data_IF_277754098143
#
_entry.id   IF_277754098143
#
_cell.length_a   1.000
_cell.length_b   1.000
_cell.length_c   1.000
_cell.angle_alpha   90.00
_cell.angle_beta   90.00
_cell.angle_gamma   90.00
#
_symmetry.space_group_name_H-M   'P 1'
#
loop_
_entity.id
_entity.type
_entity.pdbx_description
1 polymer ?
#
# COMPACT_ATOMS: atom_id res chain seq x y z
N UNK A 1 -0.24 -12.38 9.50
CA UNK A 1 1.64 -11.58 9.26
C UNK A 1 2.37 -11.53 10.65
N UNK A 2 3.68 -11.55 10.44
CA UNK A 2 4.38 -11.08 12.21
C UNK A 2 4.66 -9.55 11.95
N UNK A 3 5.04 -9.24 13.12
CA UNK A 3 4.89 -8.16 13.04
C UNK A 3 6.84 -7.21 12.76
N UNK A 4 7.46 -7.78 12.24
CA UNK A 4 8.30 -7.38 11.16
C UNK A 4 8.24 -7.56 9.71
N UNK A 5 7.08 -8.28 9.88
CA UNK A 5 6.74 -8.61 7.95
C UNK A 5 6.19 -7.11 7.88
N UNK A 6 5.14 -6.89 8.53
CA UNK A 6 4.65 -5.51 8.57
C UNK A 6 5.30 -4.22 8.81
N UNK A 7 6.00 -4.26 9.94
CA UNK A 7 7.33 -3.08 9.50
C UNK A 7 8.02 -3.12 8.14
N UNK A 8 8.51 -3.85 7.70
CA UNK A 8 8.79 -4.15 6.11
C UNK A 8 7.97 -3.84 4.68
N UNK A 9 6.78 -3.65 5.40
CA UNK A 9 5.19 -3.77 4.51
C UNK A 9 5.24 -2.19 4.63
N UNK A 10 5.01 -1.50 5.64
CA UNK A 10 5.25 0.16 5.76
C UNK A 10 6.19 0.79 5.44
N UNK A 11 7.21 0.37 5.79
CA UNK A 11 8.74 0.88 5.66
C UNK A 11 8.76 1.04 3.80
N UNK A 12 8.41 -0.34 3.31
CA UNK A 12 8.47 -0.38 1.89
C UNK A 12 7.58 0.50 1.31
N UNK A 13 6.29 0.85 1.77
CA UNK A 13 5.10 1.84 1.36
C UNK A 13 5.41 3.26 1.66
N UNK A 14 6.11 3.53 2.52
CA UNK A 14 7.04 4.85 2.64
C UNK A 14 8.00 5.16 1.85
N UNK A 15 8.69 4.20 1.36
CA UNK A 15 9.66 3.90 0.02
C UNK A 15 9.35 4.04 -0.73
N UNK A 16 8.55 3.48 -1.80
CA UNK A 16 8.04 3.55 -2.58
C UNK A 16 6.76 4.65 -3.13
N UNK A 17 6.49 4.95 -2.29
CA UNK A 17 5.83 6.54 -2.40
C UNK A 17 6.15 7.45 -3.32
N UNK A 18 6.98 7.19 -4.12
CA UNK A 18 7.82 8.63 -5.18
C UNK A 18 7.18 8.90 -6.04
N UNK A 19 5.17 8.71 -5.95
CA UNK A 19 4.57 9.45 -6.89
C UNK A 19 3.25 9.79 -6.18
N UNK A 20 3.19 9.45 -4.85
CA UNK A 20 2.42 9.92 -3.69
C UNK A 20 2.56 11.33 -3.52
N UNK A 21 3.55 12.32 -3.85
CA UNK A 21 3.79 13.17 -3.70
C UNK A 21 3.35 14.62 -4.18
N UNK A 22 3.12 14.30 -5.49
CA UNK A 22 2.76 15.27 -6.49
C UNK A 22 1.59 16.60 -6.23
N UNK A 23 0.64 16.33 -5.06
CA UNK A 23 -0.02 17.08 -5.03
C UNK A 23 -0.64 17.26 -3.25
N UNK A 24 -0.58 16.98 -2.30
CA UNK A 24 -1.01 17.30 -1.13
C UNK A 24 -0.01 18.21 -0.38
N UNK A 25 -0.59 19.26 0.10
CA UNK A 25 0.18 20.23 1.22
C UNK A 25 0.95 19.65 1.69
N UNK A 26 2.26 20.30 2.06
CA UNK A 26 3.37 19.98 3.09
C UNK A 26 2.92 19.93 4.53
N UNK A 27 2.13 20.27 4.56
CA UNK A 27 1.36 20.54 6.04
C UNK A 27 0.41 19.31 6.69
N UNK A 28 0.05 18.71 5.16
CA UNK A 28 -0.71 17.40 5.34
C UNK A 28 0.24 16.36 5.91
N UNK A 29 1.20 16.45 5.65
CA UNK A 29 2.14 15.54 5.84
C UNK A 29 2.75 15.05 7.37
N UNK A 30 2.77 14.56 8.36
CA UNK A 30 3.22 13.51 8.93
C UNK A 30 3.67 12.35 7.91
N UNK A 31 4.77 11.81 8.25
CA UNK A 31 5.33 10.59 7.23
C UNK A 31 3.96 9.53 7.84
N UNK A 32 3.87 8.56 6.86
CA UNK A 32 2.35 7.97 7.11
C UNK A 32 3.17 7.10 8.35
N UNK A 33 1.67 7.66 9.60
CA UNK A 33 1.96 6.57 10.41
C UNK A 33 1.58 5.51 10.58
N UNK A 34 1.14 4.88 11.33
CA UNK A 34 0.92 3.33 11.36
C UNK A 34 -1.04 3.59 11.23
N UNK A 35 -1.13 4.53 12.23
CA UNK A 35 -2.60 4.45 12.04
C UNK A 35 -3.48 5.46 10.71
N UNK A 36 -2.48 5.96 10.08
CA UNK A 36 -2.68 6.64 8.65
C UNK A 36 -2.94 5.48 7.60
N UNK A 37 -1.88 4.12 7.69
CA UNK A 37 -1.37 3.32 6.99
C UNK A 37 -3.00 2.35 7.52
N UNK A 38 -3.28 2.20 8.40
CA UNK A 38 -4.32 1.48 8.90
C UNK A 38 -5.84 2.34 7.67
N UNK A 39 -6.01 3.15 8.18
CA UNK A 39 -6.85 3.97 7.33
C UNK A 39 -7.17 4.11 6.17
N UNK A 40 -6.15 4.10 5.52
CA UNK A 40 -6.33 4.10 4.26
C UNK A 40 -6.38 2.67 3.50
N UNK A 41 -5.86 1.89 4.32
CA UNK A 41 -6.49 0.14 3.67
C UNK A 41 -8.00 -0.20 4.29
N UNK A 42 -8.32 0.31 5.36
CA UNK A 42 -9.71 0.22 5.72
C UNK A 42 -10.84 0.69 4.39
N UNK A 43 -9.84 2.06 4.43
CA UNK A 43 -10.95 2.69 3.11
C UNK A 43 -11.09 1.71 1.54
N UNK A 44 -9.56 1.55 1.24
CA UNK A 44 -9.51 1.01 0.43
C UNK A 44 -10.15 -0.99 0.31
N UNK A 45 -10.33 -1.40 1.59
CA UNK A 45 -11.29 -2.55 1.57
C UNK A 45 -12.61 -2.28 1.34
N UNK A 46 -13.21 -1.21 2.15
CA UNK A 46 -14.76 -0.37 1.50
C UNK A 46 -15.07 -0.63 0.45
N UNK A 47 -13.90 0.34 0.04
CA UNK A 47 -14.44 0.52 -1.78
C UNK A 47 -14.30 -0.61 -2.98
N UNK A 48 -13.38 -1.69 -2.43
CA UNK A 48 -13.35 -2.85 -3.31
C UNK A 48 -13.85 -4.34 -2.51
N UNK A 49 -15.09 -4.61 -2.01
CA UNK A 49 -15.19 -5.43 -1.20
C UNK A 49 -15.14 -6.88 -1.67
N UNK A 50 -14.46 -7.27 -3.05
CA UNK A 50 -14.08 -8.59 -3.38
C UNK A 50 -12.74 -8.76 -3.02
N UNK A 51 -12.03 -8.20 -2.16
CA UNK A 51 -10.40 -7.82 -1.94
C UNK A 51 -10.65 -8.75 -0.64
N UNK A 52 -9.84 -10.65 -1.33
CA UNK A 52 -9.49 -11.19 0.22
C UNK A 52 -7.89 -11.29 0.55
N UNK A 53 -7.98 -11.04 1.73
CA UNK A 53 -6.57 -11.02 2.58
C UNK A 53 -5.52 -12.25 1.85
N UNK A 54 -6.20 -13.76 1.84
CA UNK A 54 -5.41 -14.46 1.30
C UNK A 54 -5.21 -14.66 -0.07
N UNK A 55 -5.80 -13.94 -1.13
CA UNK A 55 -6.07 -13.72 -2.37
C UNK A 55 -4.38 -12.53 -2.38
N UNK A 56 -4.89 -11.58 -1.75
CA UNK A 56 -3.49 -10.46 -1.87
C UNK A 56 -2.48 -10.83 -1.53
N UNK A 57 -2.52 -11.47 -0.22
CA UNK A 57 -0.72 -11.86 0.17
C UNK A 57 -0.30 -13.11 -1.03
N UNK A 58 -1.03 -13.65 -1.73
CA UNK A 58 -0.66 -14.49 -2.60
C UNK A 58 -0.20 -13.89 -3.85
N UNK A 59 -1.23 -13.00 -4.13
CA UNK A 59 -0.23 -12.26 -5.16
C UNK A 59 0.53 -11.47 -5.26
N UNK A 60 0.77 -10.19 -4.28
CA UNK A 60 1.80 -9.23 -3.81
C UNK A 60 2.97 -9.96 -3.34
N UNK A 61 3.09 -10.67 -2.46
CA UNK A 61 4.30 -11.27 -2.03
C UNK A 61 4.06 -13.26 -1.78
N UNK A 62 3.58 -13.65 -2.54
CA UNK A 62 3.56 -15.30 -2.96
C UNK A 62 4.88 -16.23 -2.07
N UNK A 63 5.84 -15.54 -1.98
CA UNK A 63 6.67 -15.99 -1.06
C UNK A 63 7.50 -15.18 -0.10
N UNK A 64 6.33 -14.51 0.33
CA UNK A 64 6.81 -13.37 1.35
C UNK A 64 7.81 -12.35 0.89
N UNK A 65 8.19 -12.11 1.87
CA UNK A 65 9.16 -10.19 1.85
C UNK A 65 10.97 -10.61 1.53
N UNK A 66 11.22 -10.34 0.25
CA UNK A 66 12.57 -10.29 -0.37
C UNK A 66 12.63 -9.89 -1.17
N UNK A 67 14.06 -9.74 -1.59
CA UNK A 67 14.45 -8.19 -2.75
C UNK A 67 13.48 -8.45 -3.90
N UNK A 68 13.51 -9.74 -4.36
CA UNK A 68 12.63 -9.74 -5.43
C UNK A 68 11.61 -9.53 -5.50
N UNK A 69 10.50 -9.62 -4.21
CA UNK A 69 8.99 -9.16 -4.21
C UNK A 69 9.16 -7.55 -4.12
N UNK A 70 10.36 -7.01 -3.25
CA UNK A 70 10.34 -5.86 -2.77
C UNK A 70 10.49 -4.81 -4.53
N UNK A 71 11.42 -5.44 -5.12
CA UNK A 71 11.90 -5.18 -6.69
C UNK A 71 9.91 -4.90 -7.83
N UNK A 72 9.43 -6.43 -7.42
CA UNK A 72 8.48 -6.77 -8.47
C UNK A 72 7.24 -5.79 -7.91
N UNK A 73 7.18 -5.26 -6.59
CA UNK A 73 6.09 -4.17 -6.06
C UNK A 73 6.42 -3.02 -6.61
N UNK A 74 8.00 -2.71 -6.66
CA UNK A 74 8.32 -1.35 -7.53
C UNK A 74 7.84 -1.10 -8.82
N UNK A 75 8.18 -2.02 -9.34
CA UNK A 75 7.61 -2.13 -10.62
C UNK A 75 5.82 -2.40 -10.74
N UNK A 76 5.64 -2.90 -10.03
CA UNK A 76 3.66 -2.63 -10.15
C UNK A 76 3.41 -1.16 -9.77
N UNK A 77 3.67 -0.94 -9.20
CA UNK A 77 3.61 0.52 -8.50
C UNK A 77 4.15 1.50 -9.53
N UNK A 78 5.08 1.80 -10.35
CA UNK A 78 5.50 2.50 -11.57
C UNK A 78 4.48 2.35 -12.69
N UNK A 79 4.21 0.92 -12.70
CA UNK A 79 2.79 0.46 -13.73
C UNK A 79 1.85 1.08 -13.63
N UNK A 80 1.24 1.33 -12.49
CA UNK A 80 0.15 1.65 -11.71
C UNK A 80 -0.05 2.68 -12.38
N UNK A 81 0.61 3.88 -11.92
CA UNK A 81 1.14 5.54 -12.43
C UNK A 81 1.10 5.43 -13.41
N UNK A 82 1.76 4.84 -14.90
CA UNK A 82 1.99 4.70 -16.04
C UNK A 82 0.29 5.08 -16.70
N UNK A 83 -0.10 3.60 -16.14
CA UNK A 83 -1.44 3.05 -16.85
C UNK A 83 -2.78 3.46 -16.00
N UNK A 84 -2.51 4.89 -15.08
CA UNK A 84 -3.48 5.57 -14.32
C UNK A 84 -4.53 4.65 -13.44
N UNK A 85 -3.59 3.67 -12.81
CA UNK A 85 -4.39 2.77 -11.77
C UNK A 85 -3.92 3.48 -10.69
N UNK A 86 -4.95 4.51 -10.05
CA UNK A 86 -5.05 4.30 -8.99
C UNK A 86 -6.14 4.87 -8.37
N UNK A 87 -5.58 4.78 -6.68
CA UNK A 87 -6.79 4.92 -5.52
C UNK A 87 -6.76 6.38 -4.76
N UNK A 88 -7.53 6.84 -4.87
CA UNK A 88 -7.74 8.26 -4.21
C UNK A 88 -8.69 8.58 -3.23
N UNK A 89 -8.66 8.99 -2.09
CA UNK A 89 -9.17 8.50 -0.59
C UNK A 89 -8.90 9.74 -0.04
N UNK A 90 -9.85 11.07 0.43
CA UNK A 90 -9.21 12.48 1.21
C UNK A 90 -8.06 12.93 0.95
N UNK A 91 -8.25 13.19 -0.53
CA UNK A 91 -7.06 13.92 -0.78
C UNK A 91 -5.77 13.22 -1.13
N UNK A 92 -5.36 11.95 -0.46
CA UNK A 92 -4.59 10.75 -1.25
C UNK A 92 -4.58 10.36 -2.32
N UNK A 93 -3.37 9.93 -3.20
CA UNK A 93 -3.55 9.79 -4.36
C UNK A 93 -2.35 9.26 -4.56
N UNK A 94 -2.63 7.35 -4.54
CA UNK A 94 -1.78 6.23 -4.75
C UNK A 94 -1.90 5.41 -5.45
N UNK A 95 -0.83 4.69 -5.99
CA UNK A 95 -0.72 3.33 -6.79
C UNK A 95 -1.96 2.39 -6.43
N UNK A 96 -2.74 1.75 -6.84
CA UNK A 96 -3.59 0.71 -7.10
C UNK A 96 -3.02 -0.32 -5.83
N UNK A 97 -1.59 -0.88 -6.52
CA UNK A 97 -0.63 -1.72 -5.62
C UNK A 97 -0.10 -1.28 -4.11
N UNK A 98 -0.07 -0.29 -4.24
CA UNK A 98 0.03 0.83 -2.53
C UNK A 98 -1.73 0.36 -2.02
N UNK A 99 -2.13 0.48 -2.42
CA UNK A 99 -3.86 0.82 -2.08
C UNK A 99 -4.19 -0.62 -1.03
N UNK A 100 -3.72 -1.51 -2.31
CA UNK A 100 -3.94 -3.65 -1.81
C UNK A 100 -2.87 -3.70 -1.00
N UNK A 101 -1.80 -3.01 -0.80
CA UNK A 101 -0.48 -2.96 0.59
C UNK A 101 -0.85 -2.43 1.60
N UNK A 102 -1.64 -1.55 1.52
CA UNK A 102 -2.28 -0.90 3.23
C UNK A 102 -3.67 -1.92 3.36
N UNK A 103 -4.27 -2.44 2.50
CA UNK A 103 -5.08 -3.53 2.60
C UNK A 103 -4.81 -4.62 3.82
N UNK A 104 -3.50 -5.14 3.56
CA UNK A 104 -3.21 -6.00 3.46
C UNK A 104 -2.47 -5.93 5.20
N UNK A 105 -2.12 -4.58 5.32
CA UNK A 105 -1.73 -3.93 6.46
C UNK A 105 -2.34 -4.08 7.53
N UNK A 106 -3.82 -3.65 7.40
CA UNK A 106 -5.23 -3.13 7.79
C UNK A 106 -5.48 -4.27 8.20
N UNK A 107 -5.60 -5.33 7.49
CA UNK A 107 -6.34 -7.15 7.88
C UNK A 107 -5.48 -7.73 8.76
N UNK A 108 -4.10 -7.56 8.57
CA UNK A 108 -2.94 -8.10 9.52
C UNK A 108 -3.21 -7.67 11.21
N UNK A 109 -3.85 -6.24 11.59
CA UNK A 109 -3.82 -5.47 12.58
C UNK A 109 -4.83 -6.49 13.37
N UNK A 110 -6.41 -7.28 12.80
CA UNK A 110 -7.29 -7.75 13.34
C UNK A 110 -7.34 -8.70 13.90
#
# INVERSE_FOLDING_TARGET
>A
MTKLQRRELLAFIAAAGGAAFVSAPAHAMPGIDQEGAIRIGEAYIRENPSVDHHALQRELLPNGWSATALAGLKHRVRADFRDGRMFVHRGWRISDTEGRLFALAAIADQ
#
